data_IF_029472224261
#
_entry.id   IF_029472224261
#
_cell.length_a   1.000
_cell.length_b   1.000
_cell.length_c   1.000
_cell.angle_alpha   90.00
_cell.angle_beta   90.00
_cell.angle_gamma   90.00
#
_symmetry.space_group_name_H-M   'P 1'
#
loop_
_entity.id
_entity.type
_entity.pdbx_description
1 polymer ?
#
# COMPACT_ATOMS: atom_id res chain seq x y z
N UNK A 1 -61.98 23.20 -11.53
CA UNK A 1 -61.88 21.98 -12.22
C UNK A 1 -60.49 20.76 -11.40
N UNK A 2 -61.35 20.06 -11.15
CA UNK A 2 -60.29 18.89 -9.98
C UNK A 2 -59.28 18.07 -10.77
N UNK A 3 -58.29 18.42 -9.76
CA UNK A 3 -57.27 17.26 -10.08
C UNK A 3 -56.97 16.87 -8.61
N UNK A 4 -57.00 15.25 -8.52
CA UNK A 4 -56.91 14.94 -7.67
C UNK A 4 -55.49 14.16 -7.61
N UNK A 5 -55.27 13.42 -6.39
CA UNK A 5 -53.96 12.74 -6.14
C UNK A 5 -52.83 12.42 -6.67
N UNK A 6 -51.46 12.10 -5.73
CA UNK A 6 -51.71 11.13 -4.62
C UNK A 6 -50.07 11.59 -3.94
N UNK A 7 -50.13 11.14 -2.59
CA UNK A 7 -49.23 11.16 -1.80
C UNK A 7 -48.67 9.60 -1.77
N UNK A 8 -47.42 9.31 -2.53
CA UNK A 8 -46.79 8.38 -2.34
C UNK A 8 -45.73 8.23 -0.88
N UNK A 9 -46.53 7.42 -0.40
CA UNK A 9 -45.59 6.60 0.81
C UNK A 9 -44.46 6.16 0.55
N UNK A 10 -43.40 6.70 0.70
CA UNK A 10 -41.75 6.02 0.18
C UNK A 10 -41.65 4.89 1.34
N UNK A 11 -41.83 3.52 0.93
CA UNK A 11 -40.97 2.96 1.53
C UNK A 11 -39.81 2.83 1.36
N UNK A 12 -38.73 2.94 1.78
CA UNK A 12 -37.43 2.76 1.46
C UNK A 12 -36.99 1.12 2.02
N UNK A 13 -37.07 0.18 1.30
CA UNK A 13 -36.64 -0.82 1.69
C UNK A 13 -35.09 -1.13 1.66
N UNK A 14 -34.96 -1.51 3.20
CA UNK A 14 -33.49 -1.81 3.48
C UNK A 14 -32.54 -2.99 2.80
N UNK A 15 -32.08 -2.67 2.10
CA UNK A 15 -31.46 -3.35 1.48
C UNK A 15 -30.16 -3.81 2.47
N UNK A 16 -30.16 -4.73 2.80
CA UNK A 16 -29.60 -5.34 3.39
C UNK A 16 -28.24 -6.40 2.88
N UNK A 17 -27.18 -5.29 2.49
CA UNK A 17 -26.13 -5.94 1.40
C UNK A 17 -25.57 -6.90 2.91
N UNK A 18 -26.02 -8.46 2.81
CA UNK A 18 -25.31 -9.55 3.59
C UNK A 18 -23.63 -9.17 2.57
N UNK A 19 -22.79 -8.66 3.34
CA UNK A 19 -21.48 -8.82 2.84
C UNK A 19 -20.90 -10.19 3.38
N UNK A 20 -20.90 -10.99 2.35
CA UNK A 20 -20.23 -12.33 2.70
C UNK A 20 -18.35 -12.33 2.43
N UNK A 21 -18.35 -12.37 3.84
CA UNK A 21 -16.80 -12.58 4.40
C UNK A 21 -16.29 -13.20 3.81
N UNK A 22 -15.86 -13.14 2.23
CA UNK A 22 -14.71 -13.96 2.08
C UNK A 22 -13.32 -13.75 2.63
N UNK A 23 -13.71 -15.34 3.46
CA UNK A 23 -12.28 -15.60 3.80
C UNK A 23 -11.46 -15.55 2.48
N UNK A 24 -9.99 -15.79 2.56
CA UNK A 24 -9.08 -15.54 1.64
C UNK A 24 -8.83 -17.22 1.27
N UNK A 25 -10.34 -17.63 0.36
CA UNK A 25 -10.01 -18.54 -0.42
C UNK A 25 -9.79 -18.25 -1.57
N UNK A 26 -8.47 -19.17 -1.74
CA UNK A 26 -7.78 -19.65 -3.07
C UNK A 26 -8.24 -20.04 -4.37
N UNK A 27 -9.37 -20.44 -4.35
CA UNK A 27 -10.61 -20.31 -5.30
C UNK A 27 -12.12 -20.99 -4.86
N UNK A 28 -12.87 -20.85 -5.76
CA UNK A 28 -14.11 -21.06 -5.66
C UNK A 28 -14.70 -22.35 -5.77
N UNK A 29 -15.99 -22.80 -5.36
CA UNK A 29 -16.73 -24.40 -5.53
C UNK A 29 -16.49 -24.68 -6.81
N UNK A 30 -16.82 -23.64 -8.12
CA UNK A 30 -17.22 -23.98 -9.47
C UNK A 30 -15.08 -24.31 -10.04
N UNK A 31 -14.96 -23.72 -9.43
CA UNK A 31 -13.01 -23.80 -10.19
C UNK A 31 -12.63 -24.97 -9.33
N UNK A 32 -12.99 -25.58 -8.27
CA UNK A 32 -12.86 -27.31 -7.83
C UNK A 32 -13.47 -27.96 -8.23
N UNK A 33 -15.05 -28.11 -8.68
CA UNK A 33 -15.15 -28.61 -9.68
C UNK A 33 -15.14 -29.08 -11.17
N UNK A 34 -14.44 -28.28 -11.60
CA UNK A 34 -13.88 -27.94 -13.04
C UNK A 34 -12.62 -28.76 -12.84
N UNK A 35 -11.90 -29.10 -11.81
CA UNK A 35 -10.83 -29.93 -11.44
C UNK A 35 -9.56 -29.83 -12.83
N UNK A 36 -9.12 -28.39 -13.48
CA UNK A 36 -8.35 -27.98 -14.38
C UNK A 36 -6.57 -27.55 -13.34
N UNK A 37 -6.45 -28.75 -12.62
CA UNK A 37 -5.08 -28.29 -11.93
C UNK A 37 -4.02 -28.27 -12.52
N UNK A 38 -3.52 -28.59 -13.43
CA UNK A 38 -2.72 -27.96 -14.50
C UNK A 38 -2.53 -26.62 -14.74
N UNK A 39 -4.07 -26.27 -15.05
CA UNK A 39 -4.20 -24.87 -15.31
C UNK A 39 -4.12 -23.46 -14.09
N UNK A 40 -4.43 -24.41 -13.04
CA UNK A 40 -4.17 -23.54 -11.74
C UNK A 40 -2.94 -23.97 -11.43
N UNK A 41 -1.91 -25.03 -11.44
CA UNK A 41 -0.37 -25.19 -11.60
C UNK A 41 0.27 -23.89 -11.79
N UNK A 42 -0.23 -23.83 -13.44
CA UNK A 42 0.51 -23.20 -13.93
C UNK A 42 0.54 -21.35 -13.98
N UNK A 43 -0.71 -21.26 -13.36
CA UNK A 43 -0.31 -19.81 -12.98
C UNK A 43 -0.41 -19.33 -11.86
N UNK A 44 -0.74 -20.30 -10.99
CA UNK A 44 0.85 -20.20 -9.17
C UNK A 44 1.78 -20.48 -9.77
N UNK A 45 2.25 -21.26 -10.58
CA UNK A 45 4.24 -20.62 -10.93
C UNK A 45 4.43 -19.39 -11.28
N UNK A 46 3.43 -19.03 -12.50
CA UNK A 46 3.70 -17.96 -12.99
C UNK A 46 3.82 -16.76 -12.27
N UNK A 47 2.88 -17.13 -11.34
CA UNK A 47 2.25 -16.12 -9.76
C UNK A 47 4.15 -16.21 -8.77
N UNK A 48 4.52 -17.15 -9.10
CA UNK A 48 5.46 -17.43 -7.92
C UNK A 48 5.00 -17.78 -6.50
N UNK A 49 3.73 -18.50 -6.54
CA UNK A 49 3.63 -19.11 -5.15
C UNK A 49 4.34 -20.35 -4.88
N UNK A 50 4.50 -20.24 -4.07
CA UNK A 50 4.84 -21.94 -3.10
C UNK A 50 4.32 -23.07 -3.44
N UNK A 51 5.24 -24.19 -2.86
CA UNK A 51 4.47 -25.50 -2.81
C UNK A 51 3.34 -25.78 -2.17
N UNK A 52 3.78 -25.05 -0.75
CA UNK A 52 2.34 -24.76 0.09
C UNK A 52 0.77 -24.32 -0.72
N UNK A 53 0.82 -23.91 -1.76
CA UNK A 53 -0.31 -23.56 -2.23
C UNK A 53 -1.74 -24.17 -2.42
N UNK A 54 -1.08 -25.49 -2.87
CA UNK A 54 -1.28 -26.66 -3.35
C UNK A 54 -2.76 -26.80 -2.09
N UNK A 55 -1.91 -26.90 -0.80
CA UNK A 55 -2.52 -27.36 0.31
C UNK A 55 -3.84 -26.48 0.56
N UNK A 56 -3.47 -24.87 0.48
CA UNK A 56 -4.99 -23.84 0.15
C UNK A 56 -6.11 -24.05 -0.45
N UNK A 57 -5.69 -24.23 -1.74
CA UNK A 57 -6.06 -25.05 -2.54
C UNK A 57 -7.28 -26.08 -2.01
N UNK A 58 -6.63 -27.23 -1.58
CA UNK A 58 -7.43 -28.42 -0.89
C UNK A 58 -8.55 -28.20 0.06
N UNK A 59 -8.21 -26.89 1.06
CA UNK A 59 -8.64 -26.45 2.09
C UNK A 59 -9.80 -25.91 1.84
N UNK A 60 -9.37 -24.92 -0.16
CA UNK A 60 -10.95 -24.35 -0.16
C UNK A 60 -11.62 -25.39 -0.83
N UNK A 61 -11.20 -26.52 -1.73
CA UNK A 61 -11.90 -27.55 -2.28
C UNK A 61 -12.64 -28.50 -1.14
N UNK A 62 -12.01 -28.77 0.14
CA UNK A 62 -13.19 -29.34 0.68
C UNK A 62 -14.14 -29.34 1.10
N UNK A 63 -14.65 -28.26 1.00
CA UNK A 63 -16.12 -28.28 1.53
C UNK A 63 -17.27 -28.37 -0.06
N UNK A 64 -16.42 -28.70 -1.24
CA UNK A 64 -17.10 -29.13 -2.36
C UNK A 64 -16.32 -30.92 -2.66
N UNK A 65 -16.43 -31.59 -1.65
CA UNK A 65 -15.35 -32.64 -1.79
C UNK A 65 -14.79 -33.22 -2.83
N UNK A 66 -13.88 -32.10 -3.32
CA UNK A 66 -13.03 -32.30 -3.88
C UNK A 66 -10.99 -32.18 -3.64
N UNK A 67 -10.43 -33.26 -3.87
CA UNK A 67 -9.16 -33.50 -3.37
C UNK A 67 -8.31 -33.04 -4.66
N UNK A 68 -7.51 -31.99 -4.67
CA UNK A 68 -6.70 -31.50 -5.67
C UNK A 68 -5.54 -32.47 -6.31
N UNK A 69 -5.31 -33.04 -7.74
CA UNK A 69 -4.62 -33.42 -8.12
C UNK A 69 -3.48 -32.93 -8.53
N UNK A 70 -2.39 -33.45 -7.62
CA UNK A 70 -1.05 -33.00 -7.42
C UNK A 70 -0.32 -33.08 -8.84
N UNK A 71 0.03 -34.27 -9.21
CA UNK A 71 0.75 -34.36 -10.46
C UNK A 71 0.72 -33.18 -11.64
N UNK A 72 -0.36 -32.97 -12.31
CA UNK A 72 -0.86 -32.56 -13.40
C UNK A 72 -0.81 -30.60 -12.81
N UNK A 73 -0.81 -30.21 -11.47
CA UNK A 73 -0.40 -29.30 -10.80
C UNK A 73 0.75 -29.09 -11.02
N UNK A 74 1.92 -29.74 -10.12
CA UNK A 74 3.16 -29.43 -9.47
C UNK A 74 4.14 -29.66 -11.39
N UNK A 75 3.93 -30.60 -11.94
CA UNK A 75 4.18 -29.81 -13.51
C UNK A 75 3.90 -28.68 -14.22
N UNK A 76 2.54 -28.24 -14.04
CA UNK A 76 2.44 -27.61 -15.09
C UNK A 76 3.04 -26.04 -14.14
N UNK A 77 3.09 -25.76 -12.65
CA UNK A 77 3.73 -25.45 -11.70
C UNK A 77 5.29 -25.25 -12.15
N UNK A 78 5.86 -25.78 -12.30
CA UNK A 78 7.11 -26.14 -12.76
C UNK A 78 7.53 -25.17 -13.94
N UNK A 79 6.61 -25.59 -15.02
CA UNK A 79 6.07 -24.65 -16.25
C UNK A 79 6.18 -22.82 -16.14
N UNK A 80 4.77 -22.84 -15.20
CA UNK A 80 5.20 -21.53 -14.96
C UNK A 80 6.00 -21.12 -14.14
N UNK A 81 6.68 -21.54 -13.33
CA UNK A 81 7.66 -21.04 -12.49
C UNK A 81 9.32 -20.40 -13.45
N UNK A 82 9.31 -21.05 -14.95
CA UNK A 82 10.24 -20.68 -16.14
C UNK A 82 9.93 -18.91 -16.14
N UNK A 83 8.86 -18.83 -16.29
CA UNK A 83 8.63 -17.54 -16.44
C UNK A 83 8.24 -16.35 -15.03
N UNK A 84 8.40 -16.83 -14.70
CA UNK A 84 8.57 -16.29 -13.06
C UNK A 84 10.30 -16.01 -12.72
N UNK A 85 10.59 -17.15 -13.07
CA UNK A 85 12.30 -17.06 -12.65
C UNK A 85 13.20 -16.51 -13.35
N UNK A 86 12.84 -15.24 -13.57
CA UNK A 86 13.64 -14.46 -14.89
C UNK A 86 13.60 -13.13 -13.69
N UNK A 87 15.28 -12.68 -14.62
CA UNK A 87 15.73 -11.62 -13.72
C UNK A 87 14.68 -10.40 -13.86
N UNK A 88 14.08 -10.15 -15.07
CA UNK A 88 13.22 -8.95 -15.20
C UNK A 88 12.40 -9.27 -14.02
N UNK A 89 11.53 -10.45 -13.97
CA UNK A 89 10.61 -10.58 -12.68
C UNK A 89 10.96 -10.31 -11.88
N UNK A 90 12.65 -11.21 -11.19
CA UNK A 90 12.71 -10.58 -9.98
C UNK A 90 13.20 -8.96 -9.60
N UNK A 91 13.56 -8.19 -10.73
CA UNK A 91 13.60 -6.86 -10.37
C UNK A 91 12.31 -6.19 -10.13
N UNK A 92 11.34 -6.33 -10.99
CA UNK A 92 9.64 -6.32 -10.27
C UNK A 92 9.44 -6.49 -8.84
N UNK A 93 9.80 -8.02 -8.54
CA UNK A 93 9.48 -8.36 -7.39
C UNK A 93 9.74 -7.45 -5.66
N UNK A 94 11.26 -7.75 -6.30
CA UNK A 94 12.17 -6.52 -5.60
C UNK A 94 11.95 -5.28 -5.51
N UNK A 95 11.61 -4.25 -5.98
CA UNK A 95 11.33 -3.12 -6.41
C UNK A 95 9.68 -2.91 -5.60
N UNK A 96 8.50 -3.94 -6.12
CA UNK A 96 7.66 -3.62 -5.88
C UNK A 96 6.99 -4.22 -4.10
N UNK A 97 7.87 -4.31 -3.62
CA UNK A 97 8.39 -4.96 -2.04
C UNK A 97 8.02 -6.42 -1.85
N UNK A 98 7.42 -7.29 -3.02
CA UNK A 98 7.52 -8.04 -2.37
C UNK A 98 8.61 -9.50 -1.93
N UNK A 99 8.03 -9.85 -1.00
CA UNK A 99 9.06 -11.02 -0.45
C UNK A 99 9.40 -12.39 -1.56
N UNK A 100 10.02 -12.75 -1.34
CA UNK A 100 10.89 -13.93 -2.35
C UNK A 100 10.60 -15.25 -1.23
N UNK A 101 9.78 -15.96 -2.46
CA UNK A 101 9.54 -17.75 -1.53
C UNK A 101 10.57 -18.52 -1.78
N UNK A 102 11.71 -18.08 -2.66
CA UNK A 102 12.40 -19.41 -2.52
C UNK A 102 12.18 -20.41 -4.15
N UNK A 103 11.05 -19.74 -4.74
CA UNK A 103 10.32 -20.99 -5.33
C UNK A 103 10.81 -21.08 -6.82
N UNK A 104 12.29 -20.45 -7.21
CA UNK A 104 12.83 -20.52 -8.34
C UNK A 104 14.06 -21.84 -8.47
N UNK A 105 14.69 -22.59 -9.16
CA UNK A 105 15.16 -23.41 -9.11
C UNK A 105 16.48 -23.04 -9.66
N UNK A 106 17.79 -24.06 -9.09
CA UNK A 106 18.63 -23.29 -8.65
C UNK A 106 19.86 -22.56 -9.95
N UNK A 107 19.43 -22.88 -11.44
CA UNK A 107 19.79 -22.63 -12.43
C UNK A 107 19.13 -20.75 -12.86
N UNK A 108 18.09 -21.11 -12.74
CA UNK A 108 17.57 -19.64 -12.86
C UNK A 108 17.57 -18.26 -11.91
N UNK A 109 17.50 -19.25 -10.60
CA UNK A 109 17.46 -18.62 -9.20
C UNK A 109 18.51 -17.29 -9.43
N UNK A 110 19.75 -17.77 -10.02
CA UNK A 110 20.78 -16.36 -9.97
C UNK A 110 20.24 -15.67 -10.48
N UNK A 111 19.84 -15.45 -11.28
CA UNK A 111 19.18 -14.73 -12.54
C UNK A 111 18.18 -13.51 -12.00
N UNK A 112 17.11 -14.43 -11.10
CA UNK A 112 16.44 -13.73 -10.35
C UNK A 112 16.75 -13.28 -9.37
N UNK A 113 17.61 -13.32 -8.24
CA UNK A 113 17.99 -13.02 -7.09
C UNK A 113 19.26 -11.76 -7.63
N UNK A 114 19.42 -11.76 -8.52
CA UNK A 114 20.40 -9.92 -8.99
C UNK A 114 19.49 -9.62 -9.34
N UNK A 115 18.57 -9.00 -10.32
CA UNK A 115 16.96 -8.76 -10.41
C UNK A 115 16.07 -8.45 -8.84
N UNK A 116 15.86 -9.40 -8.16
CA UNK A 116 15.62 -8.81 -7.22
C UNK A 116 16.34 -8.03 -6.49
N UNK A 117 17.53 -8.10 -5.81
CA UNK A 117 18.65 -7.25 -5.11
C UNK A 117 18.65 -5.95 -5.78
N UNK A 118 18.48 -5.31 -7.03
CA UNK A 118 18.73 -4.51 -7.59
C UNK A 118 17.50 -4.06 -7.34
N UNK A 119 16.35 -4.77 -7.60
CA UNK A 119 14.62 -3.89 -7.20
C UNK A 119 14.83 -3.33 -5.94
N UNK A 120 15.15 -4.22 -4.82
CA UNK A 120 15.42 -3.73 -3.70
C UNK A 120 15.78 -2.60 -3.40
N UNK A 121 17.27 -2.23 -4.16
CA UNK A 121 17.18 -0.88 -3.90
C UNK A 121 16.53 0.08 -4.12
N UNK A 122 15.49 -0.19 -5.20
CA UNK A 122 14.51 1.03 -5.65
C UNK A 122 13.71 1.28 -4.88
N UNK A 123 13.12 0.20 -4.45
CA UNK A 123 11.98 0.14 -3.29
C UNK A 123 12.50 0.65 -2.20
N UNK A 124 13.74 0.41 -1.46
CA UNK A 124 14.24 1.43 -1.07
C UNK A 124 14.09 2.83 -0.79
N UNK A 125 14.77 3.09 -2.20
CA UNK A 125 14.71 5.20 -2.54
C UNK A 125 13.95 5.52 -2.42
N UNK A 126 12.50 4.64 -3.39
CA UNK A 126 11.60 5.37 -3.63
C UNK A 126 10.63 4.95 -1.88
N UNK A 127 10.87 4.29 -1.02
CA UNK A 127 10.31 4.64 0.26
C UNK A 127 10.80 5.71 0.65
N UNK A 128 12.15 5.72 1.00
CA UNK A 128 12.86 7.12 1.48
C UNK A 128 12.33 8.33 1.02
N UNK A 129 11.92 8.52 -0.19
CA UNK A 129 11.08 9.60 -0.74
C UNK A 129 10.06 9.77 -0.34
N UNK A 130 9.10 8.82 -0.72
CA UNK A 130 7.69 8.24 -0.15
C UNK A 130 7.84 9.48 1.21
N UNK A 131 8.29 8.41 2.03
CA UNK A 131 7.89 8.72 3.61
C UNK A 131 8.84 10.57 4.12
N UNK A 132 9.84 11.04 3.33
CA UNK A 132 10.55 12.20 3.13
C UNK A 132 8.77 13.42 2.86
N UNK A 133 8.65 12.92 2.08
CA UNK A 133 7.16 13.93 1.00
C UNK A 133 6.46 13.65 2.41
N UNK A 134 5.96 12.97 2.46
CA UNK A 134 4.59 12.46 3.65
C UNK A 134 5.24 13.33 5.00
N UNK A 135 6.26 13.45 5.63
CA UNK A 135 7.21 13.77 6.85
C UNK A 135 7.09 15.77 6.31
N UNK A 136 7.46 15.80 5.27
CA UNK A 136 7.27 17.38 4.61
C UNK A 136 5.83 17.93 5.28
N UNK A 137 4.87 17.40 4.33
CA UNK A 137 3.46 17.27 4.09
C UNK A 137 2.84 17.67 5.43
N UNK A 138 3.37 16.49 6.34
CA UNK A 138 2.48 16.52 8.03
C UNK A 138 3.01 17.62 8.19
N UNK A 139 4.50 17.70 7.87
CA UNK A 139 5.11 19.25 8.94
C UNK A 139 4.04 20.97 8.80
N UNK A 140 4.06 20.74 7.33
CA UNK A 140 3.86 21.84 6.90
C UNK A 140 1.90 22.36 7.52
N UNK A 141 1.62 21.19 7.81
CA UNK A 141 0.11 21.22 8.00
C UNK A 141 -0.09 21.21 9.73
N UNK A 142 0.87 20.61 10.65
CA UNK A 142 1.00 20.86 11.77
C UNK A 142 1.09 22.32 11.86
N UNK A 143 2.37 22.77 11.17
CA UNK A 143 2.60 24.38 11.17
C UNK A 143 1.64 25.46 10.99
N UNK A 144 0.92 25.32 9.86
CA UNK A 144 -0.31 25.80 9.60
C UNK A 144 -1.25 25.63 10.32
N UNK A 145 -1.70 24.14 11.35
CA UNK A 145 -2.36 24.19 12.27
C UNK A 145 -2.34 25.27 13.55
N UNK A 146 -0.86 25.71 13.81
CA UNK A 146 -0.73 26.10 15.36
C UNK A 146 -0.13 27.36 14.79
N UNK A 147 -0.40 27.98 13.16
CA UNK A 147 -0.50 29.21 13.00
C UNK A 147 -1.87 29.66 13.37
N UNK A 148 -3.44 29.17 12.89
CA UNK A 148 -4.46 29.49 12.71
C UNK A 148 -4.77 29.52 14.31
N UNK A 149 -4.12 28.61 14.87
CA UNK A 149 -4.41 28.63 16.43
C UNK A 149 -3.88 29.79 16.75
N UNK A 150 -2.75 29.91 17.13
CA UNK A 150 -2.22 31.21 17.09
C UNK A 150 -2.65 32.78 17.36
N UNK A 151 -2.95 32.80 15.68
CA UNK A 151 -4.29 34.26 15.17
C UNK A 151 -5.47 33.93 15.89
N UNK A 152 -6.47 32.72 16.55
CA UNK A 152 -7.49 32.91 17.34
C UNK A 152 -7.03 33.02 18.84
N UNK A 153 -5.83 32.98 18.97
CA UNK A 153 -5.55 33.43 20.55
C UNK A 153 -4.86 34.37 20.47
N UNK A 154 -4.64 35.22 19.68
CA UNK A 154 -4.42 36.99 19.42
C UNK A 154 -5.61 37.24 19.29
N UNK A 155 -6.66 37.00 18.47
CA UNK A 155 -7.66 37.78 18.29
C UNK A 155 -8.29 37.48 19.61
N UNK A 156 -8.74 36.74 20.52
CA UNK A 156 -8.93 36.61 21.81
C UNK A 156 -8.83 37.47 22.79
N UNK A 157 -7.25 37.69 22.22
CA UNK A 157 -6.69 38.80 23.60
C UNK A 157 -7.05 39.99 23.20
N UNK A 158 -7.36 40.93 22.17
CA UNK A 158 -8.26 41.71 22.08
C UNK A 158 -9.30 42.12 22.51
N UNK A 159 -9.85 41.43 23.53
CA UNK A 159 -11.26 41.36 24.30
C UNK A 159 -11.31 42.09 25.09
N UNK A 160 -11.04 43.77 25.34
CA UNK A 160 -11.29 44.68 26.79
C UNK A 160 -11.64 43.82 28.12
N UNK A 161 -12.59 42.92 28.05
CA UNK A 161 -13.30 42.24 29.02
C UNK A 161 -12.40 41.31 29.45
N UNK A 162 -11.45 40.77 29.36
CA UNK A 162 -9.94 40.07 29.84
C UNK A 162 -9.20 40.59 30.77
N UNK A 163 -9.33 40.14 32.22
CA UNK A 163 -8.70 39.76 33.17
C UNK A 163 -7.45 39.84 33.12
N UNK A 164 -6.44 40.01 33.92
CA UNK A 164 -5.01 40.14 33.90
C UNK A 164 -4.42 38.71 33.99
N UNK A 165 -5.12 37.90 34.65
CA UNK A 165 -4.71 36.33 35.22
C UNK A 165 -5.21 35.81 33.46
N UNK A 166 -6.22 35.67 32.99
CA UNK A 166 -6.58 35.28 31.87
C UNK A 166 -5.69 35.89 30.92
N UNK A 167 -5.24 37.00 29.91
CA UNK A 167 -4.53 37.56 29.35
C UNK A 167 -2.90 36.90 29.70
N UNK A 168 -2.77 36.45 30.82
CA UNK A 168 -1.26 35.64 31.20
C UNK A 168 -1.67 34.49 30.54
N UNK A 169 -2.57 33.60 30.73
CA UNK A 169 -2.52 32.24 30.32
C UNK A 169 -2.93 32.53 28.44
N UNK A 170 -3.50 33.33 28.27
CA UNK A 170 -3.58 33.30 26.61
C UNK A 170 -2.45 33.72 25.94
N UNK A 171 -1.42 34.32 26.86
CA UNK A 171 0.05 34.87 26.53
C UNK A 171 0.84 33.86 25.99
N UNK A 172 0.72 32.53 27.65
CA UNK A 172 1.71 31.47 27.42
C UNK A 172 1.11 30.23 26.64
N UNK A 173 -0.32 30.23 26.15
CA UNK A 173 -0.82 29.74 24.96
C UNK A 173 -0.40 29.88 23.72
N UNK A 174 -0.36 31.05 23.05
CA UNK A 174 0.24 31.86 22.07
C UNK A 174 1.87 31.97 21.99
N UNK A 175 2.56 31.95 22.90
CA UNK A 175 3.75 31.72 23.10
C UNK A 175 4.50 30.16 22.76
N UNK A 176 3.51 29.23 23.42
CA UNK A 176 3.88 27.88 23.11
C UNK A 176 3.42 27.88 21.79
N UNK A 177 2.10 28.00 21.03
CA UNK A 177 1.61 27.67 20.12
C UNK A 177 2.90 28.22 18.65
N UNK A 178 3.40 29.27 19.56
CA UNK A 178 4.43 29.62 18.27
C UNK A 178 5.95 29.05 18.38
N UNK A 179 5.80 28.56 19.20
CA UNK A 179 7.17 27.26 19.42
C UNK A 179 6.87 26.21 18.68
N UNK A 180 6.10 25.63 19.43
CA UNK A 180 5.24 23.84 18.17
C UNK A 180 5.29 24.39 16.55
N UNK A 181 4.94 25.68 16.18
CA UNK A 181 5.09 26.10 14.87
C UNK A 181 6.31 26.19 14.39
N UNK A 182 6.92 27.03 14.98
CA UNK A 182 8.29 27.17 14.81
C UNK A 182 9.12 25.62 14.71
N UNK A 183 8.94 24.69 15.38
CA UNK A 183 9.40 23.56 15.56
C UNK A 183 8.87 22.88 14.35
N UNK A 184 7.72 22.72 14.35
CA UNK A 184 6.80 22.42 12.80
C UNK A 184 7.63 22.36 11.34
N UNK A 185 8.04 24.08 11.16
CA UNK A 185 8.36 24.33 10.37
C UNK A 185 9.85 24.00 10.24
N UNK A 186 10.50 23.81 11.10
CA UNK A 186 11.92 22.99 10.74
C UNK A 186 11.80 21.73 10.81
N UNK A 187 11.37 20.68 11.49
CA UNK A 187 10.77 19.41 10.76
C UNK A 187 10.69 19.78 9.36
N UNK A 188 9.64 20.34 8.62
CA UNK A 188 9.66 20.43 7.07
C UNK A 188 10.59 20.87 6.25
N UNK A 189 11.30 21.52 6.94
CA UNK A 189 12.75 21.74 5.81
C UNK A 189 13.73 20.49 6.31
N UNK A 190 13.68 19.95 7.48
CA UNK A 190 14.68 18.41 7.46
C UNK A 190 13.98 17.80 6.33
N UNK A 191 12.76 17.58 6.55
CA UNK A 191 12.18 16.44 5.70
C UNK A 191 12.13 16.81 4.12
N UNK A 192 12.20 18.17 4.01
CA UNK A 192 12.16 19.06 2.53
C UNK A 192 13.99 18.58 2.01
N UNK A 193 14.80 18.80 2.99
CA UNK A 193 16.19 18.13 2.55
C UNK A 193 16.36 16.67 2.05
N UNK A 194 15.65 15.85 2.48
CA UNK A 194 15.89 14.44 2.95
C UNK A 194 15.17 14.08 1.81
N UNK A 195 13.95 14.43 1.47
CA UNK A 195 13.27 14.23 0.17
C UNK A 195 13.94 14.55 -1.43
N UNK A 196 14.84 15.69 -1.19
CA UNK A 196 15.88 16.24 -2.37
C UNK A 196 16.56 15.04 -2.48
N UNK A 197 17.43 14.78 -1.47
CA UNK A 197 18.59 13.69 -1.43
C UNK A 197 17.99 12.31 -1.74
N UNK A 198 16.58 11.69 -1.42
CA UNK A 198 16.17 10.55 -1.61
C UNK A 198 16.21 10.64 -3.58
N UNK A 199 15.44 12.00 -3.57
CA UNK A 199 15.19 11.90 -5.42
C UNK A 199 16.39 12.14 -6.24
N UNK A 200 17.63 12.34 -5.95
CA UNK A 200 18.86 12.03 -6.28
C UNK A 200 18.91 10.69 -6.55
N UNK A 201 18.65 10.26 -5.52
CA UNK A 201 19.14 9.05 -5.20
C UNK A 201 17.91 7.66 -6.24
N UNK A 202 16.60 8.17 -6.22
CA UNK A 202 15.97 7.51 -7.35
C UNK A 202 15.97 7.99 -8.57
N UNK A 203 16.81 9.31 -9.13
CA UNK A 203 17.46 9.45 -10.37
C UNK A 203 18.66 8.68 -11.04
N UNK A 204 19.42 8.52 -9.90
CA UNK A 204 20.99 7.82 -9.88
C UNK A 204 20.22 6.31 -10.06
N UNK A 205 19.52 6.14 -9.49
CA UNK A 205 19.14 3.98 -9.88
C UNK A 205 18.26 4.41 -11.29
N UNK A 206 17.55 5.30 -11.22
CA UNK A 206 16.68 5.21 -12.83
C UNK A 206 18.05 5.14 -14.06
N UNK A 207 18.73 5.47 -13.77
CA UNK A 207 20.30 6.14 -15.38
C UNK A 207 20.98 4.73 -14.92
N UNK A 208 21.13 4.23 -13.45
CA UNK A 208 22.06 2.87 -13.55
C UNK A 208 20.85 2.00 -13.86
N UNK A 209 19.50 1.24 -13.43
CA UNK A 209 18.82 0.62 -14.09
C UNK A 209 17.71 0.45 -14.95
N UNK A 210 17.36 1.38 -15.59
CA UNK A 210 16.55 1.68 -16.55
C UNK A 210 17.63 1.15 -18.07
N UNK A 211 18.44 1.11 -18.54
CA UNK A 211 19.15 0.66 -19.60
C UNK A 211 18.57 -1.01 -19.55
N UNK A 212 19.09 -1.75 -18.73
CA UNK A 212 18.44 -3.13 -18.02
C UNK A 212 17.07 -3.36 -18.16
N UNK A 213 16.18 -2.44 -17.46
CA UNK A 213 14.83 -2.79 -17.08
C UNK A 213 14.00 -2.05 -17.29
N UNK A 214 14.36 -1.37 -18.40
CA UNK A 214 13.25 -0.18 -19.14
C UNK A 214 12.83 0.95 -17.88
N UNK A 215 12.28 1.85 -18.39
CA UNK A 215 11.22 2.89 -17.45
C UNK A 215 10.58 2.37 -16.25
N UNK A 216 10.90 2.54 -14.76
CA UNK A 216 10.27 1.71 -13.80
C UNK A 216 9.87 3.23 -13.05
#
# INVERSE_FOLDING_TARGET
>A
MRRLWVRKLGVLGLVVTVGALAGCATMSKEACLQGDWAGVGFKDGEAGRPQSRLDDHAKACAKAGVVPDAAPYFQARDQGLKLYCTQDRGFSEGRDGNAYAGVCPQGPERGFLIGYADGQLVNAAVSRLSQAESDRQSADHRAEKRDREARGVEDELKNPQLNDEQKHELRDRLNRLRSERRQAVEDGRRADWAARDAEREVDELRRRFGPRYGGW
#
